data_IF_329719429561
#
_entry.id   IF_329719429561
#
_cell.length_a   1.000
_cell.length_b   1.000
_cell.length_c   1.000
_cell.angle_alpha   90.00
_cell.angle_beta   90.00
_cell.angle_gamma   90.00
#
_symmetry.space_group_name_H-M   'P 1'
#
loop_
_entity.id
_entity.type
_entity.pdbx_description
1 polymer ?
#
# COMPACT_ATOMS: atom_id res chain seq x y z
N UNK A 1 -9.93 24.93 5.18
CA UNK A 1 -9.68 23.37 5.18
C UNK A 1 -10.33 22.68 3.65
N UNK A 2 -11.66 23.40 2.79
CA UNK A 2 -11.55 23.09 1.52
C UNK A 2 -10.30 23.26 0.38
N UNK A 3 -10.08 24.49 0.82
CA UNK A 3 -8.60 25.09 -0.46
C UNK A 3 -7.70 23.81 -0.48
N UNK A 4 -6.94 23.07 1.05
CA UNK A 4 -6.01 22.47 0.99
C UNK A 4 -6.50 21.25 0.06
N UNK A 5 -7.87 21.00 0.29
CA UNK A 5 -8.20 19.10 -0.36
C UNK A 5 -8.20 19.69 -1.63
N UNK A 6 -8.79 21.48 -2.36
CA UNK A 6 -8.58 21.24 -3.59
C UNK A 6 -7.22 20.90 -4.30
N UNK A 7 -6.05 22.12 -3.60
CA UNK A 7 -5.00 21.94 -3.82
C UNK A 7 -4.51 20.40 -4.24
N UNK A 8 -4.42 19.68 -3.12
CA UNK A 8 -4.09 18.70 -2.68
C UNK A 8 -4.55 17.43 -3.92
N UNK A 9 -5.86 17.64 -4.51
CA UNK A 9 -6.11 16.88 -5.49
C UNK A 9 -5.82 17.54 -6.60
N UNK A 10 -6.09 18.85 -6.75
CA UNK A 10 -5.09 19.43 -8.29
C UNK A 10 -3.77 19.44 -8.54
N UNK A 11 -2.63 19.30 -7.51
CA UNK A 11 -1.25 18.99 -7.93
C UNK A 11 -1.42 17.42 -8.07
N UNK A 12 -1.99 16.53 -6.65
CA UNK A 12 -1.57 14.97 -6.81
C UNK A 12 -1.77 14.29 -7.90
N UNK A 13 -3.35 14.52 -8.26
CA UNK A 13 -3.88 13.98 -9.54
C UNK A 13 -3.02 13.87 -10.95
N UNK A 14 -2.56 15.11 -11.53
CA UNK A 14 -1.44 15.43 -12.43
C UNK A 14 -0.16 14.73 -11.75
N UNK A 15 0.09 14.82 -11.07
CA UNK A 15 1.51 14.05 -10.75
C UNK A 15 1.16 12.60 -10.59
N UNK A 16 0.68 12.12 -10.38
CA UNK A 16 0.31 10.54 -10.70
C UNK A 16 0.54 10.47 -12.40
N UNK A 17 -0.75 10.94 -13.05
CA UNK A 17 -1.11 10.70 -14.16
C UNK A 17 0.64 11.02 -15.49
N UNK A 18 0.87 11.96 -14.93
CA UNK A 18 2.63 12.58 -15.28
C UNK A 18 3.62 11.43 -15.03
N UNK A 19 3.67 10.83 -13.82
CA UNK A 19 4.61 9.62 -13.62
C UNK A 19 4.36 8.50 -13.77
N UNK A 20 3.17 8.20 -14.59
CA UNK A 20 2.60 7.15 -15.15
C UNK A 20 2.63 6.92 -17.05
N UNK A 21 2.90 8.32 -17.61
CA UNK A 21 3.02 8.63 -18.97
C UNK A 21 4.98 8.79 -18.88
N UNK A 22 5.62 9.08 -18.27
CA UNK A 22 6.79 9.45 -18.31
C UNK A 22 7.31 8.24 -18.08
N UNK A 23 6.98 7.25 -17.21
CA UNK A 23 7.59 6.13 -17.19
C UNK A 23 8.71 5.42 -17.85
N UNK A 24 8.04 5.99 -18.82
CA UNK A 24 9.64 5.10 -20.03
C UNK A 24 9.97 6.25 -20.70
N UNK A 25 11.60 6.02 -20.52
CA UNK A 25 12.70 5.43 -20.46
C UNK A 25 12.85 5.44 -18.47
N UNK A 26 12.38 6.44 -18.10
CA UNK A 26 12.61 6.83 -16.79
C UNK A 26 12.01 6.18 -15.85
N UNK A 27 12.32 5.84 -14.17
CA UNK A 27 11.73 5.49 -13.82
C UNK A 27 10.90 5.72 -12.34
N UNK A 28 10.20 7.07 -12.49
CA UNK A 28 9.51 8.45 -12.41
C UNK A 28 8.11 7.53 -11.51
N UNK A 29 7.83 6.49 -12.20
CA UNK A 29 6.68 5.91 -11.72
C UNK A 29 7.15 4.68 -10.96
N UNK A 30 8.25 4.21 -10.94
CA UNK A 30 8.72 3.21 -9.83
C UNK A 30 9.07 4.07 -8.62
N UNK A 31 9.91 4.99 -8.82
CA UNK A 31 10.20 5.88 -7.85
C UNK A 31 8.54 6.22 -6.82
N UNK A 32 7.50 6.83 -7.89
CA UNK A 32 6.50 7.18 -6.90
C UNK A 32 5.90 5.95 -6.09
N UNK A 33 5.93 4.74 -6.64
CA UNK A 33 5.51 3.59 -5.83
C UNK A 33 6.52 3.41 -4.76
N UNK A 34 7.38 3.82 -4.87
CA UNK A 34 8.64 3.19 -3.78
C UNK A 34 8.58 4.02 -2.86
N UNK A 35 8.35 4.98 -2.77
CA UNK A 35 7.73 6.47 -1.35
C UNK A 35 6.51 6.57 -1.10
N UNK A 36 5.49 6.32 -2.08
CA UNK A 36 3.92 5.40 -1.42
C UNK A 36 4.13 4.20 -0.38
N UNK A 37 4.88 3.41 -0.97
CA UNK A 37 5.20 2.72 0.19
C UNK A 37 5.77 2.62 1.14
N UNK A 38 7.07 3.36 1.03
CA UNK A 38 7.66 3.54 2.46
C UNK A 38 6.93 4.77 3.29
N UNK A 39 6.06 5.94 2.96
CA UNK A 39 5.14 6.85 3.59
C UNK A 39 3.76 5.56 4.13
N UNK A 40 3.25 4.81 3.27
CA UNK A 40 2.34 3.63 3.88
C UNK A 40 2.86 2.81 4.75
N UNK A 41 4.25 2.62 4.73
CA UNK A 41 4.48 1.28 5.45
C UNK A 41 4.71 2.07 7.37
N UNK A 42 5.35 3.15 7.13
CA UNK A 42 5.78 4.33 8.09
C UNK A 42 4.59 4.65 8.60
N UNK A 43 3.43 4.79 8.07
CA UNK A 43 2.12 4.91 8.67
C UNK A 43 1.57 4.30 9.24
N UNK A 44 1.39 3.06 8.74
CA UNK A 44 1.16 1.57 9.40
C UNK A 44 1.96 0.86 10.55
N UNK A 45 3.07 1.43 10.78
CA UNK A 45 3.81 0.90 12.05
C UNK A 45 3.70 2.02 13.08
N UNK A 46 3.79 3.02 12.73
CA UNK A 46 3.33 3.88 13.63
C UNK A 46 1.69 4.00 14.24
N UNK A 47 0.94 3.47 13.26
CA UNK A 47 -0.41 2.57 14.19
C UNK A 47 -0.41 1.66 14.73
N UNK A 48 0.60 1.14 14.41
CA UNK A 48 0.92 -0.08 15.20
C UNK A 48 1.63 -0.18 16.64
N UNK A 49 1.81 1.23 17.15
CA UNK A 49 2.40 1.67 18.18
C UNK A 49 4.35 1.12 18.00
N UNK A 50 4.79 1.12 16.91
CA UNK A 50 6.30 1.40 17.12
C UNK A 50 7.03 2.42 17.41
N UNK A 51 7.58 2.83 17.96
CA UNK A 51 8.90 3.68 18.40
C UNK A 51 9.77 4.00 17.08
N UNK A 52 9.67 5.14 16.71
CA UNK A 52 10.55 5.53 15.62
C UNK A 52 12.13 5.07 16.19
N UNK A 53 12.54 4.53 17.15
CA UNK A 53 14.17 4.51 17.68
C UNK A 53 13.68 2.78 17.54
N UNK A 54 12.88 1.91 16.85
CA UNK A 54 12.61 0.88 16.92
C UNK A 54 13.61 0.32 16.12
N UNK A 55 14.71 -0.68 15.79
CA UNK A 55 15.50 -1.10 14.75
C UNK A 55 14.50 -1.78 13.65
N UNK A 56 13.28 -3.09 14.52
CA UNK A 56 12.42 -3.47 13.46
C UNK A 56 11.27 -2.40 12.64
N UNK A 57 11.20 -1.14 12.73
CA UNK A 57 10.55 -0.44 12.07
C UNK A 57 11.29 -0.27 10.39
N UNK A 58 12.47 -0.27 10.89
CA UNK A 58 13.84 0.29 9.60
C UNK A 58 13.70 -0.59 8.77
N UNK A 59 13.61 -2.48 9.85
CA UNK A 59 13.61 -3.43 8.53
C UNK A 59 12.67 -3.88 8.11
N UNK A 60 11.07 -3.14 8.29
CA UNK A 60 9.92 -3.73 7.80
C UNK A 60 9.92 -2.05 6.57
N UNK A 61 10.64 -1.18 6.80
CA UNK A 61 10.99 -0.58 5.51
C UNK A 61 12.07 -1.07 4.57
N UNK A 62 12.76 -1.67 4.94
CA UNK A 62 14.04 -1.91 4.10
C UNK A 62 13.11 -3.23 3.24
N UNK A 63 12.22 -3.91 4.06
CA UNK A 63 11.53 -5.13 3.33
C UNK A 63 10.49 -5.00 2.41
N UNK A 64 9.72 -4.10 3.05
CA UNK A 64 8.29 -3.23 2.26
C UNK A 64 9.44 -2.97 0.86
N UNK A 65 10.68 -1.81 0.47
CA UNK A 65 11.23 -1.73 -0.75
C UNK A 65 11.65 -2.39 -1.28
N UNK A 66 12.11 -3.43 -0.47
CA UNK A 66 12.87 -4.42 -1.37
C UNK A 66 11.40 -5.24 -2.14
N UNK A 67 10.20 -5.36 -1.53
CA UNK A 67 9.44 -6.10 -2.22
C UNK A 67 8.63 -5.26 -3.04
N UNK A 68 8.51 -3.84 -2.81
CA UNK A 68 8.08 -3.07 -4.28
C UNK A 68 8.97 -3.12 -5.56
N UNK A 69 9.97 -3.07 -4.92
CA UNK A 69 11.33 -2.86 -6.15
C UNK A 69 11.57 -4.34 -6.79
N UNK A 70 11.00 -5.59 -6.30
CA UNK A 70 10.85 -6.82 -7.37
C UNK A 70 10.48 -6.98 -8.22
N UNK A 71 9.78 -6.41 -8.86
CA UNK A 71 9.35 -6.51 -9.95
C UNK A 71 10.21 -6.17 -11.30
N UNK A 72 11.37 -5.18 -10.66
CA UNK A 72 12.75 -5.25 -11.59
C UNK A 72 13.61 -6.16 -11.84
N UNK A 73 13.43 -7.03 -10.62
CA UNK A 73 15.14 -8.10 -10.33
C UNK A 73 14.09 -9.65 -10.73
N UNK A 74 13.30 -9.92 -11.57
CA UNK A 74 12.34 -10.98 -12.17
C UNK A 74 13.61 -12.30 -12.39
N UNK A 75 14.78 -11.91 -12.66
CA UNK A 75 15.72 -13.18 -12.43
C UNK A 75 15.79 -13.62 -10.91
N UNK A 76 15.32 -12.95 -10.46
CA UNK A 76 15.63 -13.43 -8.44
C UNK A 76 14.53 -13.85 -7.98
N UNK A 77 13.82 -14.58 -7.24
CA UNK A 77 13.41 -15.30 -6.30
C UNK A 77 13.04 -14.52 -5.61
N UNK A 78 13.04 -12.85 -5.35
CA UNK A 78 12.97 -12.01 -4.41
C UNK A 78 12.22 -12.10 -3.37
N UNK A 79 10.65 -12.36 -3.84
CA UNK A 79 9.42 -12.73 -2.81
C UNK A 79 10.16 -13.95 -1.57
N UNK A 80 10.54 -14.74 -1.41
CA UNK A 80 10.83 -15.77 -0.71
C UNK A 80 11.89 -15.35 -0.02
N UNK A 81 13.42 -14.66 -0.88
CA UNK A 81 14.08 -14.05 -0.22
C UNK A 81 13.94 -13.48 1.08
N UNK A 82 13.38 -12.09 0.49
CA UNK A 82 12.88 -11.18 1.73
C UNK A 82 12.21 -11.30 2.26
N UNK A 83 11.02 -12.31 2.13
CA UNK A 83 9.97 -12.80 3.15
C UNK A 83 10.60 -13.71 4.37
N UNK A 84 11.46 -14.87 3.75
CA UNK A 84 12.55 -15.60 4.69
C UNK A 84 13.80 -14.84 5.36
N UNK A 85 13.81 -13.64 5.01
CA UNK A 85 14.90 -13.15 6.02
C UNK A 85 14.33 -11.98 6.21
N UNK A 86 13.33 -11.09 6.17
CA UNK A 86 12.68 -10.54 7.33
C UNK A 86 11.81 -11.50 8.25
N UNK A 87 11.15 -12.48 8.55
CA UNK A 87 11.06 -13.47 9.25
C UNK A 87 12.37 -13.78 10.04
N UNK A 88 13.32 -14.54 9.39
CA UNK A 88 14.43 -14.80 10.57
C UNK A 88 15.15 -13.72 11.21
N UNK A 89 15.49 -12.12 10.64
CA UNK A 89 16.08 -11.23 11.10
C UNK A 89 14.96 -10.87 12.27
N UNK A 90 14.04 -10.60 11.89
CA UNK A 90 13.46 -10.11 13.00
C UNK A 90 12.87 -10.84 14.44
N UNK A 91 12.97 -12.26 14.24
CA UNK A 91 12.32 -13.50 14.87
C UNK A 91 14.18 -13.17 15.70
N UNK A 92 14.74 -13.60 15.35
CA UNK A 92 16.28 -13.65 15.90
C UNK A 92 16.85 -11.63 17.01
N UNK A 93 16.04 -11.19 16.36
CA UNK A 93 16.23 -9.95 16.92
C UNK A 93 15.17 -9.52 18.25
N UNK A 94 14.00 -10.64 18.25
CA UNK A 94 13.53 -10.70 19.13
C UNK A 94 13.83 -11.48 20.20
N UNK A 95 14.64 -12.30 20.07
CA UNK A 95 14.84 -13.55 21.18
C UNK A 95 15.63 -12.72 21.38
N UNK A 96 17.01 -12.18 20.91
CA UNK A 96 17.69 -11.51 21.70
C UNK A 96 17.53 -10.10 22.52
N UNK A 97 16.10 -9.79 23.12
CA UNK A 97 15.46 -8.57 23.39
C UNK A 97 15.50 -9.15 24.77
N UNK A 98 15.85 -8.38 25.82
CA UNK A 98 15.69 -8.64 27.16
C UNK A 98 14.17 -8.57 27.70
N UNK A 99 13.26 -7.97 27.25
CA UNK A 99 11.72 -7.97 27.16
C UNK A 99 11.24 -8.67 26.50
N UNK A 100 9.90 -9.39 26.54
CA UNK A 100 9.73 -10.14 25.38
C UNK A 100 8.05 -9.76 25.70
N UNK A 101 7.79 -8.80 26.09
CA UNK A 101 6.09 -8.38 25.94
C UNK A 101 6.00 -7.24 24.90
N UNK A 102 5.01 -8.05 24.20
CA UNK A 102 4.56 -7.60 22.83
C UNK A 102 5.29 -8.38 21.40
N UNK A 103 6.36 -9.37 21.97
CA UNK A 103 7.26 -9.24 21.01
C UNK A 103 6.24 -10.42 19.20
N UNK A 104 5.79 -10.67 19.84
CA UNK A 104 4.77 -11.90 18.70
C UNK A 104 3.72 -10.62 17.88
N UNK A 105 3.47 -10.07 18.91
CA UNK A 105 2.62 -9.03 18.47
C UNK A 105 3.60 -8.11 17.10
N UNK A 106 4.66 -7.48 17.92
CA UNK A 106 5.47 -6.75 16.91
C UNK A 106 5.90 -7.51 15.45
N UNK A 107 6.50 -8.82 15.67
CA UNK A 107 6.94 -9.72 14.98
C UNK A 107 5.62 -9.72 13.86
N UNK A 108 4.61 -9.98 14.34
CA UNK A 108 3.31 -10.19 13.16
C UNK A 108 2.83 -8.60 12.32
N UNK A 109 3.27 -7.53 13.37
CA UNK A 109 2.79 -6.22 12.99
C UNK A 109 4.06 -6.29 11.80
N UNK A 110 5.46 -6.37 11.86
CA UNK A 110 6.39 -5.88 10.75
C UNK A 110 6.20 -6.82 9.29
N UNK A 111 5.90 -7.85 9.47
CA UNK A 111 5.45 -8.74 8.13
C UNK A 111 4.17 -8.24 7.51
N UNK A 112 3.12 -8.25 8.57
CA UNK A 112 1.96 -7.58 8.03
C UNK A 112 1.66 -6.12 7.26
N UNK A 113 2.48 -5.23 8.01
CA UNK A 113 2.98 -4.04 7.08
C UNK A 113 3.69 -4.26 6.10
N UNK A 114 5.07 -5.20 5.83
CA UNK A 114 5.82 -5.33 4.42
C UNK A 114 4.93 -6.27 3.57
N UNK A 115 4.39 -6.42 3.99
CA UNK A 115 3.14 -7.75 3.12
C UNK A 115 2.04 -6.88 2.63
N UNK A 116 1.11 -6.19 3.72
CA UNK A 116 -0.07 -5.58 3.04
C UNK A 116 -0.02 -4.67 2.32
N UNK A 117 1.84 -3.58 2.20
CA UNK A 117 1.99 -2.37 2.07
C UNK A 117 2.67 -2.31 0.91
N UNK A 118 3.83 -2.85 1.38
CA UNK A 118 4.91 -3.42 0.48
C UNK A 118 4.79 -4.09 -0.91
N UNK A 119 4.44 -5.52 -0.51
CA UNK A 119 4.04 -6.57 -1.29
C UNK A 119 2.47 -6.22 -2.73
N UNK A 120 1.70 -5.56 -1.50
CA UNK A 120 0.58 -5.38 -2.37
C UNK A 120 1.12 -4.12 -3.22
N UNK A 121 1.51 -3.35 -3.33
CA UNK A 121 2.02 -2.31 -4.18
C UNK A 121 2.99 -2.38 -5.20
N UNK A 122 4.01 -3.39 -4.96
CA UNK A 122 4.41 -4.25 -5.79
C UNK A 122 3.76 -4.36 -7.14
N UNK A 123 2.39 -4.74 -7.40
CA UNK A 123 1.40 -5.06 -8.17
C UNK A 123 1.45 -3.67 -9.46
N UNK A 124 1.51 -2.58 -8.92
CA UNK A 124 1.62 -1.26 -9.60
C UNK A 124 2.41 -1.55 -10.36
N UNK A 125 3.51 -1.80 -10.35
CA UNK A 125 4.95 -2.17 -11.28
C UNK A 125 5.02 -3.71 -11.42
N UNK A 126 4.14 -4.56 -11.42
CA UNK A 126 4.11 -5.68 -12.10
C UNK A 126 3.25 -5.49 -13.14
N UNK A 127 1.94 -4.55 -12.97
CA UNK A 127 1.10 -4.29 -14.15
C UNK A 127 1.75 -3.17 -14.94
N UNK A 128 2.36 -2.22 -14.83
CA UNK A 128 2.96 -1.43 -15.68
C UNK A 128 4.32 -2.46 -16.64
N UNK A 129 4.97 -3.30 -16.18
CA UNK A 129 5.25 -4.28 -16.54
C UNK A 129 5.17 -5.64 -18.11
N UNK A 130 3.91 -5.53 -17.93
CA UNK A 130 3.08 -6.19 -18.95
C UNK A 130 2.92 -5.39 -20.53
N UNK A 131 2.84 -6.03 -20.96
CA UNK A 131 2.08 -5.22 -22.47
C UNK A 131 1.28 -4.44 -22.44
N UNK A 132 1.58 -3.30 -23.34
CA UNK A 132 0.37 -2.63 -22.80
C UNK A 132 0.01 -1.48 -21.08
N UNK A 133 1.11 -2.21 -20.36
CA UNK A 133 1.20 -2.26 -18.75
C UNK A 133 0.97 -0.19 -18.67
N UNK A 134 0.84 0.58 -19.55
CA UNK A 134 0.32 1.93 -19.07
C UNK A 134 -1.28 1.83 -18.84
N UNK A 135 -1.68 1.45 -20.13
CA UNK A 135 -3.25 1.52 -20.36
C UNK A 135 -3.89 0.77 -19.16
N UNK A 136 -3.00 -0.54 -18.84
CA UNK A 136 -3.68 -1.35 -17.88
C UNK A 136 -3.05 -0.38 -16.75
N UNK A 137 -2.29 0.19 -15.87
CA UNK A 137 -2.50 1.15 -15.00
C UNK A 137 -3.21 2.34 -15.00
N UNK A 138 -3.37 3.03 -15.69
CA UNK A 138 -4.59 3.93 -16.29
C UNK A 138 -6.43 3.19 -15.72
N UNK A 139 -5.89 2.25 -16.76
CA UNK A 139 -7.85 1.74 -16.24
C UNK A 139 -7.74 1.29 -14.80
N UNK A 140 -6.88 0.56 -13.97
CA UNK A 140 -7.12 0.55 -12.99
C UNK A 140 -6.97 1.40 -11.60
N UNK A 141 -6.49 2.51 -11.52
CA UNK A 141 -6.71 3.76 -11.20
C UNK A 141 -8.04 4.43 -11.40
N UNK A 142 -8.24 4.48 -12.67
CA UNK A 142 -9.92 5.29 -13.12
C UNK A 142 -11.08 4.23 -12.63
N UNK A 143 -11.03 3.12 -12.63
CA UNK A 143 -12.07 2.08 -12.05
C UNK A 143 -11.72 1.96 -10.85
N UNK A 144 -10.82 1.94 -10.16
CA UNK A 144 -11.14 2.40 -8.50
C UNK A 144 -12.03 3.67 -7.98
N UNK A 145 -11.28 4.59 -8.72
CA UNK A 145 -11.64 5.61 -8.64
C UNK A 145 -13.14 5.83 -9.09
N UNK A 146 -13.63 5.77 -10.15
CA UNK A 146 -14.88 5.17 -10.32
C UNK A 146 -15.94 4.27 -9.48
N UNK A 147 -15.26 3.33 -9.73
CA UNK A 147 -16.03 2.27 -8.15
C UNK A 147 -16.48 3.28 -6.73
N UNK A 148 -15.08 3.89 -5.82
CA UNK A 148 -15.22 4.86 -4.88
C UNK A 148 -16.33 5.43 -4.94
N UNK A 149 -16.48 6.42 -6.46
CA UNK A 149 -17.24 7.79 -6.74
C UNK A 149 -18.93 7.21 -6.57
N UNK A 150 -19.05 6.17 -7.36
CA UNK A 150 -20.23 5.30 -7.71
C UNK A 150 -21.30 4.90 -6.30
N UNK A 151 -19.77 4.16 -5.50
CA UNK A 151 -20.12 3.60 -3.92
C UNK A 151 -20.71 4.50 -3.58
N UNK A 152 -20.23 5.84 -3.23
CA UNK A 152 -20.39 7.32 -2.66
C UNK A 152 -21.75 7.83 -3.00
N UNK A 153 -22.16 7.58 -4.42
CA UNK A 153 -23.27 8.25 -4.89
C UNK A 153 -24.39 7.10 -4.42
N UNK A 154 -24.50 6.16 -4.81
CA UNK A 154 -25.58 5.48 -4.69
C UNK A 154 -25.82 5.08 -2.99
N UNK A 155 -24.28 4.54 -2.39
CA UNK A 155 -24.32 4.57 -0.85
C UNK A 155 -25.17 5.81 -0.41
N UNK A 156 -24.98 6.87 -0.92
CA UNK A 156 -25.86 8.44 -0.01
C UNK A 156 -27.06 8.29 -0.80
N UNK A 157 -27.34 8.00 -1.36
CA UNK A 157 -28.78 8.52 -2.42
C UNK A 157 -29.91 7.17 -1.57
N UNK A 158 -29.45 5.52 -1.66
CA UNK A 158 -30.22 4.86 -1.66
C UNK A 158 -29.65 3.35 -0.50
N UNK A 159 -28.52 4.06 0.04
CA UNK A 159 -28.26 3.32 1.20
C UNK A 159 -29.18 2.99 2.69
N UNK A 160 -29.75 1.38 2.70
CA UNK A 160 -30.57 1.49 3.72
C UNK A 160 -29.61 0.01 4.47
N UNK A 161 -29.22 -1.18 3.70
CA UNK A 161 -28.12 -2.03 4.63
C UNK A 161 -27.03 -1.65 4.86
N UNK A 162 -26.38 -1.24 5.89
CA UNK A 162 -25.24 -1.38 6.36
C UNK A 162 -24.47 -2.54 5.91
N UNK A 163 -23.10 -2.46 5.48
CA UNK A 163 -22.32 -3.24 4.78
C UNK A 163 -21.20 -3.64 6.32
N UNK A 164 -20.96 -3.02 6.78
CA UNK A 164 -19.61 -3.32 8.30
C UNK A 164 -19.78 -2.34 9.33
N UNK A 165 -21.50 -2.31 10.09
CA UNK A 165 -21.62 -1.09 10.64
C UNK A 165 -20.58 -1.69 12.15
N UNK A 166 -19.78 -2.70 12.43
CA UNK A 166 -18.65 -2.30 13.90
C UNK A 166 -17.20 -1.63 12.91
N UNK A 167 -16.92 -1.65 12.06
CA UNK A 167 -16.07 -0.96 11.43
C UNK A 167 -16.00 0.15 10.71
N UNK A 168 -17.19 0.71 9.61
CA UNK A 168 -17.58 1.82 8.94
C UNK A 168 -18.96 1.94 9.05
N UNK A 169 -19.74 2.95 9.73
CA UNK A 169 -21.08 3.17 9.35
C UNK A 169 -21.31 4.25 8.15
N UNK A 170 -20.69 4.58 7.59
CA UNK A 170 -20.97 5.01 5.80
C UNK A 170 -21.49 3.70 4.98
N UNK A 171 -20.63 2.92 5.29
CA UNK A 171 -20.50 1.67 3.88
C UNK A 171 -22.17 0.94 4.07
N UNK A 172 -22.17 0.95 3.05
CA UNK A 172 -23.79 -0.12 2.55
C UNK A 172 -23.80 -0.94 1.12
N UNK A 173 -24.28 -1.72 1.40
CA UNK A 173 -24.42 -2.68 0.75
C UNK A 173 -24.81 -2.34 -1.02
N UNK A 174 -25.87 -1.42 -1.17
CA UNK A 174 -26.28 -0.66 -2.04
C UNK A 174 -25.12 -0.11 -2.53
N UNK A 175 -24.60 0.79 -1.72
CA UNK A 175 -22.90 1.41 -2.20
C UNK A 175 -22.39 0.30 -2.76
N UNK A 176 -21.87 -0.50 -2.42
CA UNK A 176 -21.01 -1.73 -3.16
C UNK A 176 -21.38 -1.84 -4.22
N UNK A 177 -22.86 -2.34 -4.75
CA UNK A 177 -23.37 -2.83 -5.65
C UNK A 177 -23.29 -1.40 -6.92
N UNK A 178 -23.49 -0.56 -6.39
CA UNK A 178 -23.33 0.90 -6.45
C UNK A 178 -21.79 1.09 -7.37
N UNK A 179 -20.73 0.74 -6.99
CA UNK A 179 -19.13 0.88 -7.23
C UNK A 179 -18.95 -0.10 -8.73
N UNK A 180 -19.61 -1.36 -8.50
CA UNK A 180 -19.42 -2.06 -9.52
C UNK A 180 -20.48 -2.23 -11.23
#
# INVERSE_FOLDING_TARGET
MLKHRVITGAVGVPLVILAIWFGDPWPWFSLLIAAAALAGTYEFYHMANFDRREPLLYLGLLCSLALVLSPHYRSLDVLPIVITTTMLISLIYLLCRPSRENAFRNWAWIIAGALYVGWMLSYWLSLRGLEDGRNWVYLAILTTFANDTGAFFIGRAMGKHKLAPTISEAKTWEGAIGGL
#
